data_IF_904715269055
#
_entry.id   IF_904715269055
#
_cell.length_a   1.000
_cell.length_b   1.000
_cell.length_c   1.000
_cell.angle_alpha   90.00
_cell.angle_beta   90.00
_cell.angle_gamma   90.00
#
_symmetry.space_group_name_H-M   'P 1'
#
loop_
_entity.id
_entity.type
_entity.pdbx_description
1 polymer ?
#
# COMPACT_ATOMS: atom_id res chain seq x y z
N UNK A 1 -5.88 4.69 -18.94
CA UNK A 1 -5.51 5.50 -17.44
C UNK A 1 -5.94 6.70 -17.05
N UNK A 2 -6.70 6.83 -15.73
CA UNK A 2 -7.56 8.17 -15.63
C UNK A 2 -6.83 9.25 -15.07
N UNK A 3 -5.78 9.09 -14.89
CA UNK A 3 -5.63 10.78 -13.99
C UNK A 3 -5.49 11.69 -15.36
N UNK A 4 -5.49 11.45 -16.39
CA UNK A 4 -5.97 12.96 -17.12
C UNK A 4 -6.82 13.54 -17.00
N UNK A 5 -8.28 12.76 -16.88
CA UNK A 5 -9.58 13.28 -16.56
C UNK A 5 -10.30 13.37 -14.86
N UNK A 6 -9.08 13.49 -14.17
CA UNK A 6 -9.53 14.15 -12.92
C UNK A 6 -9.23 15.21 -12.88
N UNK A 7 -9.38 16.25 -12.40
CA UNK A 7 -9.38 17.59 -11.71
C UNK A 7 -7.89 17.46 -10.50
N UNK A 8 -7.59 18.36 -11.54
CA UNK A 8 -5.92 19.05 -10.17
C UNK A 8 -6.89 18.93 -8.33
N UNK A 9 -7.85 19.59 -7.94
CA UNK A 9 -8.08 20.10 -7.15
C UNK A 9 -8.58 19.05 -6.39
N UNK A 10 -9.12 17.86 -7.08
CA UNK A 10 -9.67 16.53 -5.98
C UNK A 10 -8.29 15.69 -5.46
N UNK A 11 -9.00 15.55 -3.88
CA UNK A 11 -8.65 14.45 -3.38
C UNK A 11 -8.66 13.32 -3.79
N UNK A 12 -7.78 11.77 -4.38
CA UNK A 12 -8.21 11.14 -4.33
C UNK A 12 -7.81 9.76 -4.02
N UNK A 13 -8.83 8.72 -3.49
CA UNK A 13 -8.19 7.74 -2.66
C UNK A 13 -8.77 6.91 -3.77
N UNK A 14 -7.22 5.88 -3.75
CA UNK A 14 -7.43 4.47 -4.66
C UNK A 14 -7.84 3.32 -3.80
N UNK A 15 -8.77 2.41 -4.05
CA UNK A 15 -9.37 1.56 -3.11
C UNK A 15 -9.22 0.29 -4.42
N UNK A 16 -8.53 -0.79 -4.02
CA UNK A 16 -7.98 -2.10 -4.70
C UNK A 16 -8.05 -3.15 -3.70
N UNK A 17 -8.68 -4.57 -4.50
CA UNK A 17 -7.96 -6.09 -3.96
C UNK A 17 -6.91 -6.30 -3.99
N UNK A 18 -6.61 -7.74 -3.55
CA UNK A 18 -5.29 -8.21 -3.46
C UNK A 18 -4.44 -8.37 -4.75
N UNK A 19 -4.93 -8.08 -5.60
CA UNK A 19 -4.19 -8.44 -7.20
C UNK A 19 -3.45 -6.99 -7.08
N UNK A 20 -3.52 -5.83 -6.19
CA UNK A 20 -3.47 -4.37 -6.76
C UNK A 20 -2.33 -4.16 -5.52
N UNK A 21 -2.05 -5.12 -4.51
CA UNK A 21 -1.29 -4.67 -3.30
C UNK A 21 0.48 -4.97 -3.75
N UNK A 22 0.71 -4.63 -5.19
CA UNK A 22 2.14 -4.63 -5.09
C UNK A 22 2.70 -3.15 -5.44
N UNK A 23 4.42 -3.17 -5.30
CA UNK A 23 4.71 -1.63 -5.41
C UNK A 23 4.58 -1.07 -6.64
N UNK A 24 4.58 -1.44 -7.53
CA UNK A 24 4.24 -1.15 -9.58
C UNK A 24 2.94 -0.24 -9.39
N UNK A 25 1.78 -0.80 -8.79
CA UNK A 25 0.76 -0.12 -8.48
C UNK A 25 0.83 1.11 -7.51
N UNK A 26 0.86 0.91 -6.08
CA UNK A 26 0.94 2.02 -5.48
C UNK A 26 1.71 3.19 -5.59
N UNK A 27 2.64 2.71 -6.20
CA UNK A 27 3.98 3.64 -6.66
C UNK A 27 3.31 4.94 -7.66
N UNK A 28 2.56 3.94 -8.06
CA UNK A 28 2.23 4.86 -9.33
C UNK A 28 1.01 5.90 -9.13
N UNK A 29 0.61 5.53 -8.31
CA UNK A 29 -0.84 6.00 -7.58
C UNK A 29 -0.32 7.37 -6.83
N UNK A 30 1.03 7.09 -6.07
CA UNK A 30 1.64 8.06 -5.08
C UNK A 30 2.46 8.83 -5.89
N UNK A 31 3.06 8.58 -7.09
CA UNK A 31 3.23 9.30 -8.24
C UNK A 31 2.32 10.39 -8.57
N UNK A 32 0.99 10.22 -8.75
CA UNK A 32 0.08 11.62 -8.93
C UNK A 32 -0.06 12.36 -7.91
N UNK A 33 -0.07 12.07 -6.82
CA UNK A 33 0.02 12.70 -5.40
C UNK A 33 -1.04 12.20 -4.66
N UNK A 34 -2.01 10.82 -5.21
CA UNK A 34 -3.21 10.29 -4.96
C UNK A 34 -2.91 9.07 -3.73
N UNK A 35 -3.76 9.09 -2.44
CA UNK A 35 -3.38 8.21 -1.66
C UNK A 35 -4.26 6.76 -2.12
N UNK A 36 -4.28 5.51 -1.45
CA UNK A 36 -4.76 4.49 -1.57
C UNK A 36 -5.03 3.73 -0.10
N UNK A 37 -6.13 2.50 -0.46
CA UNK A 37 -6.02 1.60 0.41
C UNK A 37 -6.05 0.43 -0.29
N UNK A 38 -5.46 -0.36 -0.25
CA UNK A 38 -5.73 -1.54 -0.85
C UNK A 38 -5.36 -2.95 0.07
N UNK A 39 -6.10 -4.10 -0.04
CA UNK A 39 -6.32 -5.09 0.73
C UNK A 39 -4.93 -6.06 0.93
N UNK A 40 -4.45 -6.66 1.49
CA UNK A 40 -3.17 -6.73 1.31
C UNK A 40 -3.54 -8.73 1.69
N UNK A 41 -3.04 -9.87 1.39
CA UNK A 41 -3.05 -11.22 1.86
C UNK A 41 -2.19 -11.11 3.03
N UNK A 42 -2.29 -12.45 3.66
CA UNK A 42 -1.70 -12.92 5.13
C UNK A 42 -0.50 -12.95 4.75
N UNK A 43 -0.13 -13.90 3.67
CA UNK A 43 1.52 -14.00 2.97
C UNK A 43 2.33 -13.25 2.34
N UNK A 44 1.44 -11.65 2.36
CA UNK A 44 2.24 -10.41 2.21
C UNK A 44 3.42 -10.30 2.94
N UNK A 45 4.47 -9.47 2.06
CA UNK A 45 5.55 -9.64 3.02
C UNK A 45 6.01 -7.85 3.12
N UNK A 46 6.82 -7.25 3.72
CA UNK A 46 6.91 -5.99 3.81
C UNK A 46 8.46 -5.64 4.11
N UNK A 47 9.44 -5.05 3.10
CA UNK A 47 10.57 -4.51 4.13
C UNK A 47 10.73 -3.05 4.97
N UNK A 48 10.90 -3.47 6.06
CA UNK A 48 11.37 -2.23 6.57
C UNK A 48 12.40 -0.67 5.94
N UNK A 49 12.87 0.32 6.47
CA UNK A 49 13.38 1.44 5.56
C UNK A 49 15.27 0.62 6.55
N UNK A 50 15.24 -0.32 7.09
CA UNK A 50 16.48 -1.12 7.85
C UNK A 50 16.36 -1.89 7.52
N UNK A 51 15.57 -2.94 5.93
CA UNK A 51 15.58 -3.75 4.86
C UNK A 51 15.22 -4.97 6.02
N UNK A 52 14.60 -4.79 7.20
CA UNK A 52 14.43 -6.06 7.62
C UNK A 52 12.97 -6.41 6.98
N UNK A 53 12.60 -7.67 6.88
CA UNK A 53 11.16 -8.14 6.22
C UNK A 53 10.50 -8.34 7.33
N UNK A 54 8.84 -7.92 7.35
CA UNK A 54 8.00 -8.44 8.16
C UNK A 54 6.90 -9.23 6.99
N UNK A 55 6.35 -10.08 7.59
CA UNK A 55 5.15 -10.54 7.46
C UNK A 55 3.75 -9.99 7.71
N UNK A 56 2.55 -9.42 6.68
CA UNK A 56 1.29 -9.15 7.24
C UNK A 56 1.03 -9.51 8.20
N UNK A 57 1.10 -11.14 8.34
CA UNK A 57 0.79 -12.01 10.43
C UNK A 57 1.49 -11.62 11.34
N UNK A 58 2.56 -11.02 11.29
CA UNK A 58 3.23 -10.98 12.29
C UNK A 58 2.62 -8.98 12.70
N UNK A 59 2.51 -8.71 12.02
CA UNK A 59 2.89 -6.93 11.78
C UNK A 59 0.97 -7.04 12.63
N UNK A 60 0.02 -8.09 12.03
CA UNK A 60 -1.23 -7.88 12.17
C UNK A 60 -2.08 -9.20 12.14
N UNK A 61 -1.84 -9.94 13.72
CA UNK A 61 -1.70 -11.09 14.52
C UNK A 61 -3.42 -11.95 13.97
N UNK A 62 -4.45 -10.38 14.15
CA UNK A 62 -5.85 -10.70 14.48
C UNK A 62 -6.72 -9.86 13.05
N UNK A 63 -8.00 -10.10 12.99
CA UNK A 63 -8.84 -9.48 12.31
C UNK A 63 -9.07 -8.34 13.33
N UNK A 64 -9.48 -6.82 11.98
CA UNK A 64 -9.72 -5.72 12.99
C UNK A 64 -8.51 -4.99 13.95
N UNK A 65 -7.26 -5.78 13.60
CA UNK A 65 -5.76 -4.82 14.39
C UNK A 65 -5.42 -3.89 13.21
N UNK A 66 -4.71 -2.90 13.65
CA UNK A 66 -3.74 -1.90 12.64
C UNK A 66 -2.28 -1.70 12.99
N UNK A 67 -2.38 -1.15 12.63
CA UNK A 67 -0.46 -0.95 12.69
C UNK A 67 -0.18 0.19 11.71
N UNK A 68 0.33 1.38 12.45
CA UNK A 68 1.19 2.20 11.67
C UNK A 68 2.44 2.26 11.58
N UNK A 69 3.21 1.25 10.17
CA UNK A 69 4.74 2.10 9.97
C UNK A 69 4.99 3.52 9.35
N UNK A 70 6.22 3.37 9.60
CA UNK A 70 6.29 4.79 8.85
C UNK A 70 6.56 4.57 7.57
N UNK A 71 5.43 5.56 7.12
CA UNK A 71 5.48 5.51 5.17
C UNK A 71 7.05 5.12 4.59
N UNK A 72 7.93 5.20 4.99
CA UNK A 72 9.56 4.95 4.17
C UNK A 72 9.70 3.77 4.23
N UNK A 73 9.06 2.32 5.12
CA UNK A 73 9.31 1.24 5.35
C UNK A 73 8.50 -0.09 4.62
N UNK A 74 7.76 0.58 4.14
CA UNK A 74 6.52 -0.46 3.19
C UNK A 74 6.92 -1.10 1.70
N UNK A 75 7.78 -1.40 1.40
CA UNK A 75 8.25 -2.52 0.15
C UNK A 75 7.76 -3.75 0.61
N UNK A 76 6.53 -3.80 -0.16
CA UNK A 76 5.69 -4.67 -0.60
C UNK A 76 6.72 -6.38 -1.37
N UNK A 77 7.27 -7.02 -0.69
CA UNK A 77 7.71 -8.10 -1.50
C UNK A 77 7.18 -9.44 -1.96
N UNK A 78 6.50 -9.69 -3.29
CA UNK A 78 5.52 -10.45 -3.84
C UNK A 78 6.61 -11.88 -3.45
#
# INVERSE_FOLDING_TARGET
MIAPIVPADVQVVVIGDRAFGHPQFTDRIEAYGWEWLVRIQGQTCSRDGQGRRWSARQVLPQPGGRCATSCDCLQFVI
#
